data_IF_893993637152
#
_entry.id   IF_893993637152
#
_cell.length_a   1.000
_cell.length_b   1.000
_cell.length_c   1.000
_cell.angle_alpha   90.00
_cell.angle_beta   90.00
_cell.angle_gamma   90.00
#
_symmetry.space_group_name_H-M   'P 1'
#
loop_
_entity.id
_entity.type
_entity.pdbx_description
1 polymer ?
#
# COMPACT_ATOMS: atom_id res chain seq x y z
N UNK A 1 13.15 6.19 9.72
CA UNK A 1 13.04 6.83 8.65
C UNK A 1 11.82 6.16 8.46
N UNK A 2 10.61 6.96 7.85
CA UNK A 2 9.09 6.75 7.17
C UNK A 2 9.12 5.78 5.78
N UNK A 3 9.95 6.10 4.49
CA UNK A 3 10.01 5.68 3.48
C UNK A 3 9.91 3.93 3.98
N UNK A 4 11.00 3.29 4.73
CA UNK A 4 11.71 2.24 5.12
C UNK A 4 10.66 1.53 5.85
N UNK A 5 10.32 2.50 7.26
CA UNK A 5 8.77 1.57 7.64
C UNK A 5 7.69 1.46 6.65
N UNK A 6 7.34 2.28 5.85
CA UNK A 6 6.42 2.27 5.21
C UNK A 6 6.51 0.99 3.83
N UNK A 7 7.68 0.93 3.48
CA UNK A 7 7.87 -0.30 2.48
C UNK A 7 7.71 -1.34 2.87
N UNK A 8 8.16 -1.70 4.42
CA UNK A 8 8.54 -2.58 5.38
C UNK A 8 6.84 -3.14 5.92
N UNK A 9 5.98 -2.55 5.99
CA UNK A 9 4.67 -2.57 6.88
C UNK A 9 3.68 -3.25 5.28
N UNK A 10 3.59 -2.34 4.11
CA UNK A 10 3.23 -2.73 2.97
C UNK A 10 3.84 -4.28 2.46
N UNK A 11 5.08 -4.53 2.72
CA UNK A 11 5.60 -5.50 2.26
C UNK A 11 4.97 -6.83 3.01
N UNK A 12 4.33 -6.70 4.04
CA UNK A 12 4.36 -7.72 5.52
C UNK A 12 2.56 -7.58 4.42
N UNK A 13 2.14 -6.91 4.45
CA UNK A 13 0.64 -6.67 4.22
C UNK A 13 0.36 -7.53 2.82
N UNK A 14 1.44 -7.53 1.80
CA UNK A 14 1.48 -7.68 0.53
C UNK A 14 1.76 -9.39 0.49
N UNK A 15 2.67 -9.60 1.25
CA UNK A 15 2.80 -10.80 1.45
C UNK A 15 1.62 -11.90 1.77
N UNK A 16 1.29 -11.07 2.89
CA UNK A 16 -0.47 -11.68 3.60
C UNK A 16 -1.04 -12.10 3.24
N UNK A 17 -1.86 -10.94 1.91
CA UNK A 17 -2.29 -10.57 1.18
C UNK A 17 -2.32 -11.57 0.23
N UNK A 18 -0.93 -11.81 -0.96
CA UNK A 18 -0.59 -12.85 -1.23
C UNK A 18 -1.00 -14.36 -0.83
N UNK A 19 -0.82 -14.73 -0.01
CA UNK A 19 -1.41 -16.18 0.60
C UNK A 19 -2.62 -16.52 0.65
N UNK A 20 -3.76 -15.45 1.15
CA UNK A 20 -5.07 -15.49 0.77
C UNK A 20 -5.68 -15.70 -0.35
N UNK A 21 -4.32 -14.97 -1.42
CA UNK A 21 -4.82 -15.25 -3.18
C UNK A 21 -4.04 -16.59 -3.76
N UNK A 22 -3.87 -17.40 -2.82
CA UNK A 22 -2.93 -18.72 -3.00
C UNK A 22 -1.91 -18.66 -4.14
N UNK A 23 -0.98 -17.46 -4.17
CA UNK A 23 -0.20 -16.96 -5.52
C UNK A 23 1.10 -18.08 -4.89
N UNK A 24 1.82 -18.58 -5.94
CA UNK A 24 2.98 -18.90 -6.56
C UNK A 24 4.01 -18.77 -5.61
N UNK A 25 5.33 -19.01 -4.55
CA UNK A 25 5.57 -18.71 -3.80
C UNK A 25 6.76 -17.95 -4.65
N UNK A 26 7.40 -18.04 -6.14
CA UNK A 26 7.92 -17.37 -6.85
C UNK A 26 7.44 -16.14 -6.90
N UNK A 27 5.91 -16.14 -7.25
CA UNK A 27 5.03 -14.55 -7.46
C UNK A 27 5.31 -13.59 -6.25
N UNK A 28 4.90 -14.62 -5.18
CA UNK A 28 5.27 -13.90 -3.45
C UNK A 28 6.83 -13.56 -3.57
N UNK A 29 7.93 -14.04 -4.05
CA UNK A 29 9.01 -13.30 -3.98
C UNK A 29 8.86 -12.13 -4.37
N UNK A 30 8.23 -12.27 -5.56
CA UNK A 30 8.74 -10.74 -7.02
C UNK A 30 7.96 -9.89 -6.45
N UNK A 31 7.01 -9.84 -5.91
CA UNK A 31 5.72 -9.33 -5.36
C UNK A 31 6.56 -8.40 -3.75
N UNK A 32 7.55 -9.13 -3.07
CA UNK A 32 7.99 -8.84 -1.86
C UNK A 32 9.41 -7.88 -2.40
N UNK A 33 9.94 -7.89 -3.11
CA UNK A 33 10.91 -7.58 -4.02
C UNK A 33 10.44 -6.27 -4.83
N UNK A 34 9.22 -6.18 -5.22
CA UNK A 34 8.46 -5.01 -5.80
C UNK A 34 7.97 -3.91 -4.47
N UNK A 35 6.96 -4.72 -3.37
CA UNK A 35 6.61 -4.11 -2.07
C UNK A 35 8.02 -3.24 -1.51
N UNK A 36 9.15 -3.97 -1.40
CA UNK A 36 10.10 -3.43 -0.55
C UNK A 36 11.06 -2.04 -1.63
N UNK A 37 11.00 -2.23 -2.83
CA UNK A 37 11.78 -1.12 -3.45
C UNK A 37 10.65 -0.18 -4.30
N UNK A 38 9.30 -0.25 -3.75
CA UNK A 38 8.29 0.52 -4.85
C UNK A 38 8.45 2.06 -4.43
N UNK A 39 9.25 2.41 -3.18
CA UNK A 39 9.61 3.93 -2.75
C UNK A 39 10.94 4.54 -3.33
N UNK A 40 11.65 3.55 -3.68
CA UNK A 40 13.18 3.52 -4.40
C UNK A 40 13.32 4.71 -4.63
N UNK A 41 12.08 5.24 -5.92
CA UNK A 41 12.79 6.51 -6.93
C UNK A 41 12.16 8.02 -5.74
N UNK A 42 11.62 8.05 -4.86
CA UNK A 42 11.83 8.82 -3.98
C UNK A 42 13.27 9.35 -3.27
N UNK A 43 13.95 8.58 -3.56
CA UNK A 43 15.39 8.86 -3.21
C UNK A 43 16.05 9.58 -4.59
N UNK A 44 15.21 9.99 -5.50
CA UNK A 44 15.48 11.17 -6.19
C UNK A 44 15.14 12.35 -6.03
N UNK A 45 14.20 12.19 -5.28
CA UNK A 45 13.79 13.54 -4.72
C UNK A 45 14.53 14.55 -3.61
N UNK A 46 14.36 15.90 -3.40
CA UNK A 46 14.58 16.56 -2.25
C UNK A 46 14.01 16.15 -0.97
N UNK A 47 14.98 15.31 0.09
CA UNK A 47 14.32 15.10 1.06
C UNK A 47 13.34 15.49 2.10
N UNK A 48 13.36 17.18 1.91
CA UNK A 48 12.39 18.01 2.31
C UNK A 48 11.39 18.07 1.98
N UNK A 49 10.64 17.70 0.71
CA UNK A 49 9.48 17.27 0.26
C UNK A 49 8.54 16.17 1.04
N UNK A 50 9.48 15.41 1.02
CA UNK A 50 8.27 13.61 1.62
C UNK A 50 9.04 13.30 3.43
N UNK A 51 10.61 14.46 3.81
CA UNK A 51 10.53 14.23 4.95
C UNK A 51 9.71 15.48 6.34
N UNK A 52 9.40 16.32 5.35
CA UNK A 52 8.39 17.26 5.70
C UNK A 52 7.03 16.91 7.05
N UNK A 53 6.84 18.03 7.94
CA UNK A 53 5.50 17.95 8.24
C UNK A 53 4.05 18.73 7.94
N UNK A 54 4.71 19.52 7.00
CA UNK A 54 3.92 20.40 6.45
C UNK A 54 3.01 19.76 5.00
N UNK A 55 1.44 20.19 5.24
CA UNK A 55 1.10 20.06 4.39
C UNK A 55 1.77 20.18 2.66
N UNK A 56 1.91 19.31 1.68
CA UNK A 56 2.09 19.30 0.69
C UNK A 56 1.49 20.48 -0.77
N UNK A 57 1.83 21.49 -1.59
CA UNK A 57 1.74 22.03 -2.15
C UNK A 57 1.81 21.02 -3.61
N UNK A 58 0.65 21.82 -4.07
CA UNK A 58 0.09 21.24 -5.98
C UNK A 58 1.47 20.89 -6.65
N UNK A 59 2.32 21.52 -6.37
CA UNK A 59 3.66 21.24 -7.34
C UNK A 59 4.69 20.10 -6.34
N UNK A 60 4.51 20.54 -5.02
CA UNK A 60 5.52 19.11 -4.41
C UNK A 60 4.92 17.83 -4.58
N UNK A 61 3.41 17.60 -4.28
CA UNK A 61 2.47 16.50 -4.99
C UNK A 61 2.69 15.90 -6.83
N UNK A 62 2.68 17.19 -7.71
CA UNK A 62 3.36 16.96 -9.01
C UNK A 62 4.97 16.19 -9.03
N UNK A 63 5.73 16.75 -7.72
CA UNK A 63 7.14 16.08 -8.10
C UNK A 63 7.19 14.61 -7.75
N UNK A 64 6.41 14.72 -6.64
CA UNK A 64 6.29 13.21 -5.43
C UNK A 64 5.83 12.14 -6.67
N UNK A 65 4.99 12.68 -7.56
CA UNK A 65 3.93 11.65 -8.19
C UNK A 65 5.08 10.96 -9.36
N UNK A 66 6.25 11.65 -9.83
CA UNK A 66 7.02 11.37 -11.16
C UNK A 66 8.21 9.87 -9.91
N UNK A 67 7.81 9.93 -8.32
CA UNK A 67 8.78 8.46 -7.98
C UNK A 67 8.57 7.48 -8.60
N UNK A 68 7.36 6.66 -9.06
CA UNK A 68 7.42 5.29 -10.03
C UNK A 68 8.49 5.45 -11.17
N UNK A 69 8.47 6.53 -11.54
CA UNK A 69 8.80 6.76 -12.85
C UNK A 69 10.80 6.44 -12.38
N UNK A 70 10.75 6.71 -12.04
CA UNK A 70 12.30 7.29 -11.08
C UNK A 70 12.90 6.00 -10.79
N UNK A 71 12.03 5.20 -9.82
CA UNK A 71 12.19 3.40 -9.34
C UNK A 71 12.20 3.09 -10.22
N UNK A 72 11.12 2.82 -11.64
CA UNK A 72 11.34 2.30 -12.54
C UNK A 72 12.69 2.37 -13.17
N UNK A 73 13.11 3.62 -13.79
CA UNK A 73 14.90 3.86 -13.86
C UNK A 73 15.65 3.17 -13.38
N UNK A 74 15.63 3.43 -12.29
CA UNK A 74 16.68 2.18 -11.27
C UNK A 74 16.81 1.21 -11.06
N UNK A 75 15.77 0.35 -11.25
CA UNK A 75 15.51 -0.54 -10.81
C UNK A 75 15.85 -1.48 -12.68
N UNK A 76 15.66 -0.94 -13.67
CA UNK A 76 15.42 -1.33 -14.79
C UNK A 76 17.36 -1.39 -15.30
N UNK A 77 17.89 -0.19 -14.97
CA UNK A 77 19.46 -0.07 -15.19
C UNK A 77 20.13 -1.14 -14.41
N UNK A 78 18.97 -1.78 -13.34
CA UNK A 78 20.16 -2.80 -11.85
C UNK A 78 19.70 -4.34 -12.87
N UNK A 79 18.75 -4.06 -13.92
CA UNK A 79 18.47 -5.59 -14.63
C UNK A 79 17.59 -6.72 -13.89
N UNK A 80 16.81 -5.56 -13.00
CA UNK A 80 15.76 -6.49 -12.13
C UNK A 80 14.81 -7.23 -13.27
N UNK A 81 13.65 -8.17 -12.89
CA UNK A 81 13.10 -8.69 -13.74
C UNK A 81 11.94 -7.61 -14.23
N UNK A 82 11.03 -7.85 -15.45
CA UNK A 82 10.38 -7.00 -16.20
C UNK A 82 9.03 -6.66 -15.26
N UNK A 83 8.70 -8.13 -14.45
CA UNK A 83 7.66 -8.04 -13.46
C UNK A 83 8.04 -7.03 -12.11
N UNK A 84 8.80 -7.19 -11.97
CA UNK A 84 9.24 -6.22 -10.77
C UNK A 84 9.50 -4.56 -11.05
N UNK A 85 10.00 -4.36 -12.54
CA UNK A 85 10.06 -2.98 -12.87
C UNK A 85 8.45 -2.72 -12.81
N UNK A 86 7.57 -3.30 -13.64
CA UNK A 86 6.50 -2.92 -13.76
C UNK A 86 5.54 -2.83 -12.41
N UNK A 87 5.63 -3.27 -11.56
CA UNK A 87 4.87 -3.38 -10.24
C UNK A 87 5.57 -2.39 -9.15
N UNK A 88 6.74 -1.70 -9.62
CA UNK A 88 7.62 -0.32 -8.93
C UNK A 88 6.98 0.78 -9.79
N UNK A 89 6.78 0.70 -11.23
CA UNK A 89 6.18 1.70 -12.02
C UNK A 89 4.61 2.26 -11.93
N UNK A 90 4.34 0.73 -11.34
CA UNK A 90 2.37 0.96 -11.42
C UNK A 90 1.73 1.38 -10.57
N UNK A 91 2.59 0.86 -9.08
CA UNK A 91 1.95 0.47 -7.85
C UNK A 91 0.74 1.68 -7.23
N UNK A 92 0.58 2.83 -7.95
CA UNK A 92 -0.07 3.99 -7.88
C UNK A 92 -0.70 3.83 -9.05
N UNK A 93 -1.15 3.07 -9.78
CA UNK A 93 -2.38 2.99 -11.06
C UNK A 93 -3.71 2.53 -9.94
N UNK A 94 -4.75 3.10 -10.40
CA UNK A 94 -5.84 2.46 -9.87
C UNK A 94 -6.89 1.31 -11.19
N UNK A 95 -7.28 0.62 -10.51
CA UNK A 95 -8.35 -0.38 -11.77
C UNK A 95 -9.55 0.68 -12.73
N UNK A 96 -10.00 1.67 -11.97
CA UNK A 96 -10.87 2.87 -12.46
C UNK A 96 -9.98 3.65 -13.93
N UNK A 97 -8.41 3.83 -13.73
CA UNK A 97 -7.86 4.40 -14.85
C UNK A 97 -7.41 5.88 -14.31
N UNK A 98 -7.74 5.81 -12.39
CA UNK A 98 -7.45 7.13 -11.87
C UNK A 98 -6.06 7.42 -11.63
N UNK A 99 -4.94 6.50 -11.56
CA UNK A 99 -4.16 6.50 -10.97
C UNK A 99 -2.87 7.37 -11.55
N UNK A 100 -1.65 6.61 -11.84
CA UNK A 100 -0.48 7.59 -12.44
C UNK A 100 0.58 6.48 -12.24
N UNK A 101 1.52 6.53 -13.45
CA UNK A 101 1.83 7.33 -13.82
C UNK A 101 0.92 7.67 -15.33
N UNK A 102 0.63 6.53 -15.66
CA UNK A 102 0.10 6.14 -16.72
C UNK A 102 -0.95 5.87 -17.00
N UNK A 103 -2.14 5.91 -16.45
CA UNK A 103 -3.63 6.19 -16.23
C UNK A 103 -4.11 4.57 -16.35
N UNK A 104 -3.70 3.38 -16.48
CA UNK A 104 -3.57 2.17 -17.25
C UNK A 104 -4.92 1.57 -16.01
N UNK A 105 -5.95 1.00 -16.57
CA UNK A 105 -7.04 0.40 -16.19
C UNK A 105 -7.12 -0.79 -16.18
N UNK A 106 -7.66 -1.69 -15.22
CA UNK A 106 -8.34 -3.20 -15.44
C UNK A 106 -7.33 -3.97 -15.68
N UNK A 107 -7.40 -4.72 -16.71
CA UNK A 107 -6.28 -5.98 -17.39
C UNK A 107 -4.75 -5.43 -17.41
N UNK A 108 -4.76 -3.92 -17.77
CA UNK A 108 -3.37 -3.21 -17.91
C UNK A 108 -2.72 -2.96 -16.98
N UNK A 109 -3.04 -3.38 -15.93
CA UNK A 109 -2.36 -3.01 -14.70
C UNK A 109 -1.90 -4.55 -14.35
N UNK A 110 -0.26 -4.84 -13.98
CA UNK A 110 0.46 -5.85 -13.21
C UNK A 110 -0.14 -5.94 -12.14
N UNK A 111 -0.33 -7.23 -11.92
CA UNK A 111 -1.29 -8.33 -10.72
C UNK A 111 -0.37 -7.26 -9.31
N UNK A 112 0.72 -7.58 -9.43
CA UNK A 112 2.17 -7.29 -8.22
C UNK A 112 1.56 -5.48 -8.21
N UNK A 113 1.71 -4.76 -8.99
CA UNK A 113 0.89 -3.41 -8.89
C UNK A 113 -0.53 -3.19 -8.02
N UNK A 114 -1.42 -3.82 -8.82
CA UNK A 114 -2.83 -4.10 -8.14
C UNK A 114 -3.06 -4.28 -6.53
N UNK A 115 -2.01 -5.74 -5.85
CA UNK A 115 -1.96 -5.77 -4.70
C UNK A 115 -1.02 -4.58 -3.58
N UNK A 116 -0.08 -3.75 -4.78
CA UNK A 116 0.78 -3.06 -3.62
C UNK A 116 -0.04 -1.68 -3.30
N UNK A 117 -0.44 -1.13 -4.80
CA UNK A 117 -1.93 -0.18 -4.44
C UNK A 117 -2.78 -0.37 -3.33
N UNK A 118 -2.93 -1.08 -3.35
CA UNK A 118 -4.23 -1.48 -1.95
C UNK A 118 -3.22 -1.51 -0.66
N UNK A 119 -2.46 -2.20 -0.25
CA UNK A 119 -1.85 -2.33 0.86
C UNK A 119 -0.98 -0.79 1.32
N UNK A 120 -0.61 -0.11 0.44
CA UNK A 120 -0.12 1.19 0.43
C UNK A 120 -1.15 1.94 0.73
N UNK A 121 -2.41 2.11 0.37
CA UNK A 121 -3.66 2.83 0.69
C UNK A 121 -3.95 2.37 1.83
N UNK A 122 -4.11 0.98 2.71
CA UNK A 122 -4.44 1.21 3.62
C UNK A 122 -3.48 1.17 4.99
N UNK A 123 -2.14 0.96 4.55
CA UNK A 123 -0.63 1.47 5.37
C UNK A 123 -1.19 2.60 5.71
N UNK A 124 -1.25 3.71 4.70
CA UNK A 124 -1.62 5.05 4.51
C UNK A 124 -2.28 5.75 5.58
N UNK A 125 -3.93 4.92 5.24
CA UNK A 125 -4.97 5.67 6.12
C UNK A 125 -4.58 5.54 7.59
N UNK A 126 -3.88 4.06 7.81
CA UNK A 126 -3.93 3.17 9.24
C UNK A 126 -2.44 3.59 10.08
N UNK A 127 -1.38 4.77 9.33
CA UNK A 127 -0.28 4.50 9.84
C UNK A 127 -0.37 6.46 10.47
N UNK A 128 -0.12 6.31 11.50
CA UNK A 128 0.44 7.78 11.38
C UNK A 128 1.50 8.40 10.78
N UNK A 129 0.82 9.67 10.44
CA UNK A 129 2.35 10.80 9.56
C UNK A 129 2.80 12.55 10.55
N UNK A 130 3.37 12.84 9.87
CA UNK A 130 3.56 14.12 10.60
C UNK A 130 2.73 15.16 10.30
N UNK A 131 2.05 14.55 9.32
CA UNK A 131 1.17 15.81 8.84
C UNK A 131 -0.73 15.24 9.10
N UNK A 132 -0.80 14.13 9.35
CA UNK A 132 -2.24 13.50 9.56
C UNK A 132 -2.23 12.36 11.50
N UNK A 133 -2.91 12.33 11.45
CA UNK A 133 -3.49 11.22 12.59
C UNK A 133 -3.98 10.18 12.36
N UNK A 134 -3.10 8.77 13.15
CA UNK A 134 -3.40 7.41 12.15
C UNK A 134 -5.04 7.69 12.77
N UNK A 135 -5.87 6.86 11.66
CA UNK A 135 -7.18 6.11 11.66
C UNK A 135 -7.07 4.82 12.42
N UNK A 136 -8.06 4.47 12.92
CA UNK A 136 -8.25 3.06 13.41
C UNK A 136 -8.05 1.81 12.21
N UNK A 137 -8.05 0.82 12.64
CA UNK A 137 -7.80 -0.74 11.59
C UNK A 137 -9.23 -0.34 10.98
N UNK A 138 -10.04 -0.43 11.33
CA UNK A 138 -11.53 -0.58 11.41
C UNK A 138 -11.66 1.07 10.01
N UNK A 139 -11.35 1.72 10.40
CA UNK A 139 -11.73 2.67 9.39
C UNK A 139 -10.97 2.61 7.60
N UNK A 140 -9.84 1.79 8.18
CA UNK A 140 -9.23 1.57 6.93
C UNK A 140 -9.93 0.71 6.05
N UNK A 141 -10.23 -0.42 6.80
CA UNK A 141 -10.85 -1.57 6.46
C UNK A 141 -12.37 -0.98 5.20
N UNK A 142 -13.20 -0.05 6.14
CA UNK A 142 -14.24 0.67 5.41
C UNK A 142 -14.32 1.28 4.24
N UNK A 143 -13.23 2.48 4.84
CA UNK A 143 -12.58 2.81 3.26
C UNK A 143 -12.43 1.86 2.08
N UNK A 144 -11.99 1.12 2.45
CA UNK A 144 -11.72 -0.18 1.46
C UNK A 144 -12.59 -1.05 0.76
N UNK A 145 -13.62 -1.00 1.95
CA UNK A 145 -14.50 -1.79 1.42
C UNK A 145 -16.07 -0.78 0.35
N UNK A 146 -15.69 0.64 0.61
CA UNK A 146 -16.51 1.41 0.05
C UNK A 146 -16.10 1.34 -1.13
N UNK A 147 -14.55 0.90 -1.46
CA UNK A 147 -14.00 0.88 -2.78
C UNK A 147 -14.65 2.59 -3.61
N UNK A 148 -14.68 3.49 -3.63
CA UNK A 148 -15.11 4.41 -4.18
C UNK A 148 -14.80 4.63 -5.55
N UNK A 149 -15.92 4.52 -6.67
CA UNK A 149 -15.14 4.60 -8.47
C UNK A 149 -14.64 3.37 -8.57
N UNK A 150 -14.32 2.06 -7.77
CA UNK A 150 -14.11 0.86 -8.39
C UNK A 150 -12.25 1.29 -8.16
N UNK A 151 -12.37 1.63 -7.76
CA UNK A 151 -10.64 2.10 -7.48
C UNK A 151 -9.53 0.95 -7.65
N UNK A 152 -10.09 -0.34 -6.72
CA UNK A 152 -9.51 -1.44 -6.45
C UNK A 152 -9.91 -2.64 -6.70
N UNK A 153 -8.96 -4.05 -7.34
CA UNK A 153 -9.67 -5.36 -7.33
C UNK A 153 -10.61 -5.72 -6.07
N UNK A 154 -12.03 -6.02 -6.21
CA UNK A 154 -12.85 -6.60 -5.36
C UNK A 154 -12.00 -8.09 -4.89
N UNK A 155 -11.48 -8.77 -5.49
CA UNK A 155 -11.00 -9.93 -5.11
C UNK A 155 -10.15 -9.15 -4.24
N UNK A 156 -8.78 -8.67 -4.49
CA UNK A 156 -7.65 -7.96 -3.65
C UNK A 156 -8.27 -7.39 -2.25
N UNK A 157 -8.92 -6.49 -2.50
CA UNK A 157 -9.65 -6.05 -1.55
C UNK A 157 -10.25 -6.85 -0.48
N UNK A 158 -10.89 -8.40 -0.59
CA UNK A 158 -11.83 -9.32 0.24
C UNK A 158 -10.10 -9.94 0.93
N UNK A 159 -8.99 -10.15 -0.40
CA UNK A 159 -8.19 -11.18 0.33
C UNK A 159 -7.55 -10.18 1.53
N UNK A 160 -7.14 -9.01 1.27
CA UNK A 160 -6.50 -8.05 2.26
C UNK A 160 -7.47 -7.88 3.42
N UNK A 161 -8.56 -8.14 3.71
CA UNK A 161 -9.17 -8.30 4.62
C UNK A 161 -9.55 -9.15 5.90
N UNK A 162 -9.61 -10.17 4.78
CA UNK A 162 -8.89 -11.50 5.61
C UNK A 162 -7.58 -11.90 6.43
N UNK A 163 -6.87 -10.78 6.05
CA UNK A 163 -5.46 -10.71 6.77
C UNK A 163 -5.10 -9.13 8.07
N UNK A 164 -6.22 -8.47 7.72
CA UNK A 164 -6.08 -7.40 8.97
C UNK A 164 -7.21 -7.85 9.94
N UNK A 165 -6.78 -7.45 11.00
CA UNK A 165 -7.74 -7.82 12.51
C UNK A 165 -8.61 -6.30 12.59
N UNK A 166 -9.75 -6.71 12.95
CA UNK A 166 -10.55 -5.07 12.99
C UNK A 166 -10.27 -5.05 14.03
N UNK A 167 -9.88 -6.19 15.50
CA UNK A 167 -9.44 -5.67 16.66
C UNK A 167 -7.85 -5.85 16.88
N UNK A 168 -7.32 -5.29 16.63
CA UNK A 168 -5.65 -6.12 17.22
C UNK A 168 -5.61 -6.58 18.63
N UNK A 169 -4.35 -7.01 18.62
CA UNK A 169 -4.47 -7.83 19.89
C UNK A 169 -3.59 -6.78 21.10
N UNK A 170 -4.69 -6.51 22.00
CA UNK A 170 -4.05 -5.09 23.16
C UNK A 170 -5.21 -3.88 22.67
N UNK A 171 -5.89 -4.37 21.53
CA UNK A 171 -7.02 -3.14 21.91
C UNK A 171 -8.13 -3.27 22.67
N UNK A 172 -8.61 -2.26 23.19
CA UNK A 172 -9.75 -2.62 24.47
C UNK A 172 -10.91 -1.89 23.46
N UNK A 173 -11.74 -2.54 23.89
CA UNK A 173 -13.13 -2.94 23.46
C UNK A 173 -14.55 -3.05 24.31
N UNK A 174 -15.32 -2.08 23.93
CA UNK A 174 -16.82 -2.15 24.63
C UNK A 174 -17.41 -3.35 24.33
N UNK A 175 -18.05 -4.37 25.33
CA UNK A 175 -19.12 -5.29 25.28
C UNK A 175 -20.17 -4.84 25.32
N UNK A 176 -21.37 -5.46 24.70
CA UNK A 176 -22.86 -5.00 24.75
C UNK A 176 -23.68 -5.22 26.36
N UNK A 177 -22.62 -5.72 27.00
CA UNK A 177 -22.74 -5.92 28.33
C UNK A 177 -22.37 -4.58 29.31
N UNK A 178 -21.53 -3.48 28.75
CA UNK A 178 -21.12 -2.16 29.18
C UNK A 178 -19.73 -2.67 29.77
N UNK A 179 -18.82 -3.60 29.79
CA UNK A 179 -17.56 -4.02 30.06
C UNK A 179 -16.92 -3.61 29.17
N UNK A 180 -15.89 -3.22 29.65
CA UNK A 180 -14.42 -3.35 28.83
C UNK A 180 -13.66 -4.68 29.04
N UNK A 181 -13.22 -4.83 27.83
CA UNK A 181 -12.59 -6.17 27.00
C UNK A 181 -11.08 -5.76 26.46
N UNK A 182 -10.14 -6.50 26.55
CA UNK A 182 -8.97 -6.94 26.06
C UNK A 182 -8.50 -7.46 24.87
N UNK A 183 -8.70 -7.30 24.04
CA UNK A 183 -7.95 -8.40 22.43
C UNK A 183 -7.11 -9.35 23.03
N UNK A 184 -7.02 -10.31 23.26
CA UNK A 184 -6.05 -11.36 23.50
C UNK A 184 -5.34 -12.15 22.32
N UNK A 185 -6.46 -12.45 21.83
CA UNK A 185 -5.83 -13.01 20.40
C UNK A 185 -6.90 -13.01 19.30
N UNK A 186 -6.47 -13.44 18.15
CA UNK A 186 -7.36 -12.95 16.54
C UNK A 186 -7.39 -14.08 15.97
N UNK A 187 -8.46 -14.80 15.92
CA UNK A 187 -8.85 -15.95 14.47
C UNK A 187 -8.53 -15.65 13.02
#
# INVERSE_FOLDING_TARGET
NFLVIHSLRCTVLAIATALQLHMPLSKMIELGVCCILHEIGMLQLPPQIYMGSKQLTPGEKAMISKHPVYGYSIVKNLNFPTTIQLGILEHHEKENGTGYPRRLSGDKLSYAAKIISIVCSYEAITSKRNYKSERSSLDGMVELLLNKNNAYSPDIVRALLHTVSLYPIRTYVYLKNRKIAIVTDTV
#
